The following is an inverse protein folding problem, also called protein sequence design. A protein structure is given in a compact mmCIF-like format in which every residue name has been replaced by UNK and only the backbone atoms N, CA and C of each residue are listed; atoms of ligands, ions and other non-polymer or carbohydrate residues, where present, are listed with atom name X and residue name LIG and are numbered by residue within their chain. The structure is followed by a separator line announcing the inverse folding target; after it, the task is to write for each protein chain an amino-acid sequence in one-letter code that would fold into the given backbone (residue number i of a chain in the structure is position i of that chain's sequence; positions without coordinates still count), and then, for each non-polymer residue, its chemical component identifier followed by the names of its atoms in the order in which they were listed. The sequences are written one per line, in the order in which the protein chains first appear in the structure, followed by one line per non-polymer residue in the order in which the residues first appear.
data_IF_694717746181
#
_entry.id   IF_694717746181
#
_cell.length_a   1.000
_cell.length_b   1.000
_cell.length_c   1.000
_cell.angle_alpha   90.00
_cell.angle_beta   90.00
_cell.angle_gamma   90.00
#
_symmetry.space_group_name_H-M   'P 1'
#
loop_
_entity.id
_entity.type
_entity.pdbx_description
1 polymer ?
#
# COMPACT_ATOMS: atom_id res chain seq x y z
N UNK A 1 -7.70 -21.38 -12.10
CA UNK A 1 -8.69 -20.42 -11.45
C UNK A 1 -8.14 -19.22 -10.87
N UNK A 2 -7.78 -17.91 -11.83
CA UNK A 2 -7.06 -16.59 -11.42
C UNK A 2 -7.83 -16.91 -9.73
N UNK A 3 -6.52 -16.77 -8.64
CA UNK A 3 -6.92 -16.30 -7.57
C UNK A 3 -7.91 -15.49 -6.93
N UNK A 4 -8.96 -15.39 -6.69
CA UNK A 4 -10.17 -14.09 -6.63
C UNK A 4 -9.83 -13.73 -5.28
N UNK A 5 -9.73 -12.70 -5.21
CA UNK A 5 -9.19 -11.59 -4.14
C UNK A 5 -10.56 -11.81 -2.78
N UNK A 6 -10.76 -11.97 -1.54
CA UNK A 6 -12.28 -12.97 -0.58
C UNK A 6 -12.65 -11.52 -0.09
N UNK A 7 -12.67 -10.17 -0.56
CA UNK A 7 -13.22 -9.10 0.68
C UNK A 7 -12.23 -7.67 -0.61
N UNK A 8 -13.01 -6.69 -1.16
CA UNK A 8 -12.89 -5.77 -2.04
C UNK A 8 -11.47 -4.94 -1.11
N UNK A 9 -10.55 -4.59 -1.55
CA UNK A 9 -9.66 -4.14 -1.00
C UNK A 9 -9.94 -2.59 -0.42
N UNK A 10 -9.55 -2.92 1.19
CA UNK A 10 -9.44 -1.14 1.86
C UNK A 10 -8.57 -0.43 1.66
N UNK A 11 -8.74 0.79 1.81
CA UNK A 11 -7.90 1.58 1.76
C UNK A 11 -6.75 1.74 3.44
N UNK A 12 -7.57 1.05 4.46
CA UNK A 12 -7.23 1.08 5.21
C UNK A 12 -6.73 -0.45 5.58
N UNK A 13 -6.15 -1.44 4.90
CA UNK A 13 -5.57 -2.45 4.76
C UNK A 13 -4.43 -2.40 4.95
N UNK A 14 -3.17 -2.68 5.94
CA UNK A 14 -2.14 -2.89 5.45
C UNK A 14 -1.10 -3.39 4.39
N UNK A 15 -1.31 -4.60 3.93
CA UNK A 15 -1.41 -5.08 2.56
C UNK A 15 -1.32 -4.64 1.60
N UNK A 16 -2.55 -3.90 1.04
CA UNK A 16 -2.79 -2.80 -0.24
C UNK A 16 -2.32 -1.68 -0.18
N UNK A 17 -2.04 -0.98 1.45
CA UNK A 17 -0.91 0.38 1.21
C UNK A 17 0.31 -0.30 0.70
N UNK A 18 0.94 -1.25 1.28
CA UNK A 18 2.11 -1.48 0.65
C UNK A 18 2.21 -1.59 -0.43
N UNK A 19 1.78 -2.74 -1.12
CA UNK A 19 1.66 -2.59 -2.64
C UNK A 19 1.02 -1.13 -3.58
N UNK A 20 0.65 -0.64 -3.30
CA UNK A 20 0.55 0.92 -3.70
C UNK A 20 1.40 1.70 -3.57
N UNK A 21 2.04 1.78 -2.02
CA UNK A 21 3.59 2.54 -2.50
C UNK A 21 4.23 2.51 -3.21
N UNK A 22 4.23 1.10 -3.10
CA UNK A 22 5.47 0.26 -3.75
C UNK A 22 5.64 0.57 -5.62
N UNK A 23 4.12 0.48 -6.05
CA UNK A 23 3.59 0.76 -7.44
C UNK A 23 3.63 2.55 -8.09
N UNK A 24 3.12 3.02 -7.22
CA UNK A 24 3.80 4.45 -7.46
C UNK A 24 4.79 4.60 -7.10
N UNK A 25 5.54 4.06 -6.37
CA UNK A 25 7.64 4.22 -6.19
C UNK A 25 7.87 3.58 -7.46
N UNK A 26 7.67 2.68 -7.95
CA UNK A 26 7.83 1.96 -9.44
C UNK A 26 7.66 2.74 -10.81
N UNK A 27 6.50 3.46 -10.60
CA UNK A 27 5.95 4.42 -12.01
C UNK A 27 7.16 6.02 -11.74
N UNK A 28 7.26 6.00 -10.51
CA UNK A 28 8.47 7.19 -10.75
C UNK A 28 9.74 7.13 -10.91
N UNK A 29 10.26 6.03 -10.43
CA UNK A 29 11.46 5.28 -10.62
C UNK A 29 11.20 5.09 -12.61
N UNK A 30 10.25 4.71 -12.99
CA UNK A 30 9.95 4.50 -14.27
C UNK A 30 10.16 6.05 -15.57
N UNK A 31 8.66 6.80 -14.79
CA UNK A 31 9.03 7.94 -15.44
C UNK A 31 10.38 8.80 -15.25
N UNK A 32 10.95 9.00 -14.13
CA UNK A 32 12.51 9.14 -14.30
C UNK A 32 13.39 9.10 -14.93
N UNK A 33 13.57 7.17 -15.26
CA UNK A 33 14.31 6.54 -16.32
C UNK A 33 14.12 7.18 -17.60
N UNK A 34 12.92 6.67 -18.25
CA UNK A 34 12.82 7.49 -19.62
C UNK A 34 12.62 8.67 -19.94
N UNK A 35 12.17 9.93 -18.75
CA UNK A 35 12.80 11.32 -18.91
C UNK A 35 14.73 11.61 -19.17
N UNK A 36 15.16 10.91 -17.91
CA UNK A 36 16.78 11.11 -18.11
C UNK A 36 17.46 10.67 -19.06
N UNK A 37 16.84 9.19 -19.57
CA UNK A 37 17.36 8.58 -20.64
C UNK A 37 17.20 9.40 -22.17
N UNK A 38 15.63 9.99 -22.47
CA UNK A 38 15.70 11.08 -23.08
C UNK A 38 16.13 11.95 -23.20
N UNK A 39 16.43 12.58 -22.69
CA UNK A 39 17.02 14.08 -22.44
C UNK A 39 18.53 13.85 -22.32
N UNK A 40 19.41 12.51 -21.63
CA UNK A 40 20.57 11.90 -22.20
C UNK A 40 20.99 11.70 -23.88
N UNK A 41 20.23 10.94 -24.19
CA UNK A 41 19.89 10.80 -25.62
C UNK A 41 20.13 12.18 -26.34
N UNK A 42 20.16 12.74 -26.36
CA UNK A 42 19.55 14.14 -26.94
C UNK A 42 20.71 14.98 -26.77
N UNK A 43 20.78 14.89 -25.43
CA UNK A 43 22.64 15.95 -25.06
C UNK A 43 23.61 15.08 -25.72
N UNK A 44 23.58 13.98 -25.78
CA UNK A 44 24.51 13.10 -26.67
C UNK A 44 24.74 13.84 -28.41
N UNK A 45 23.19 13.44 -28.79
CA UNK A 45 23.06 13.48 -30.10
C UNK A 45 23.68 15.58 -30.46
N UNK A 46 23.05 16.38 -29.85
CA UNK A 46 23.41 17.70 -29.66
C UNK A 46 25.00 18.12 -29.41
N UNK A 47 25.54 17.39 -28.94
CA UNK A 47 27.12 17.40 -28.39
C UNK A 47 26.81 18.49 -27.19
N UNK A 48 25.81 18.74 -26.64
CA UNK A 48 25.31 20.05 -26.13
C UNK A 48 25.92 19.99 -24.69
N UNK A 49 26.41 20.40 -24.06
CA UNK A 49 27.42 21.43 -22.81
C UNK A 49 25.93 21.56 -21.71
N UNK A 50 25.38 21.42 -21.23
CA UNK A 50 24.11 21.67 -20.43
C UNK A 50 24.81 21.47 -19.02
N UNK A 51 25.60 22.25 -17.97
CA UNK A 51 25.86 21.64 -16.63
C UNK A 51 24.49 21.45 -16.04
N UNK A 52 23.86 22.41 -16.22
CA UNK A 52 22.15 22.29 -15.20
C UNK A 52 21.42 20.95 -15.48
N UNK A 53 22.24 19.85 -16.18
CA UNK A 53 21.17 18.52 -16.94
C UNK A 53 21.85 17.76 -15.56
N UNK A 54 23.00 17.77 -15.51
CA UNK A 54 23.65 16.77 -14.22
C UNK A 54 22.72 17.48 -12.68
N UNK A 55 22.81 18.76 -12.55
CA UNK A 55 22.27 19.18 -10.98
C UNK A 55 20.57 18.72 -11.42
N UNK A 56 20.34 18.80 -12.08
CA UNK A 56 18.66 18.34 -12.58
C UNK A 56 18.68 16.77 -12.18
N UNK A 57 19.44 16.39 -12.99
CA UNK A 57 19.03 14.53 -12.44
C UNK A 57 19.18 14.13 -11.24
N UNK A 58 21.09 14.60 -11.01
CA UNK A 58 21.21 14.17 -9.54
C UNK A 58 19.91 14.69 -8.29
N UNK A 59 19.84 15.63 -8.50
CA UNK A 59 18.58 15.86 -7.54
C UNK A 59 17.38 15.47 -7.56
N UNK A 60 17.04 15.42 -8.70
CA UNK A 60 15.58 13.85 -8.95
C UNK A 60 16.18 13.10 -8.32
N UNK A 61 17.38 12.78 -9.03
CA UNK A 61 17.60 10.90 -8.42
C UNK A 61 17.36 11.02 -7.14
N UNK A 62 18.51 11.95 -6.24
CA UNK A 62 18.54 12.26 -4.88
C UNK A 62 16.93 12.09 -4.21
N UNK A 63 16.27 12.91 -4.93
CA UNK A 63 14.87 12.45 -4.05
C UNK A 63 14.12 11.40 -4.21
N UNK A 64 14.35 10.49 -5.48
CA UNK A 64 13.83 9.07 -5.47
C UNK A 64 14.34 8.29 -4.49
N UNK A 65 15.75 8.32 -4.23
CA UNK A 65 16.27 8.02 -3.08
C UNK A 65 15.55 7.67 -1.49
N UNK A 66 15.30 9.53 -1.43
CA UNK A 66 14.63 9.35 -0.27
C UNK A 66 13.24 8.85 -0.57
N UNK A 67 12.71 8.64 -1.19
CA UNK A 67 11.35 8.03 -1.55
C UNK A 67 11.57 6.66 -1.29
N UNK A 68 12.61 5.97 -1.70
CA UNK A 68 12.58 4.70 -1.38
C UNK A 68 13.11 4.51 -0.40
N UNK A 69 14.15 5.16 0.75
CA UNK A 69 13.87 5.04 1.88
C UNK A 69 13.32 4.56 2.69
N UNK A 70 12.45 6.31 2.51
CA UNK A 70 11.08 6.14 3.51
C UNK A 70 10.25 5.06 3.33
N UNK A 71 9.98 4.30 2.11
CA UNK A 71 9.40 2.90 1.89
C UNK A 71 9.56 2.24 2.55
N UNK A 72 10.97 1.60 2.20
CA UNK A 72 11.64 0.63 3.18
C UNK A 72 12.39 0.44 4.17
N UNK A 73 12.51 1.78 4.59
CA UNK A 73 13.08 1.93 6.03
C UNK A 73 12.31 2.22 7.01
N UNK A 74 11.33 2.71 6.18
CA UNK A 74 10.68 3.79 7.90
C UNK A 74 9.06 3.31 7.87
N UNK A 75 8.73 2.55 6.69
CA UNK A 75 7.21 1.88 6.78
C UNK A 75 6.79 0.83 7.75
N UNK A 76 6.76 1.02 8.97
CA UNK A 76 6.29 0.40 9.63
C UNK A 76 4.60 -0.05 9.63
N UNK A 77 4.43 -0.76 8.93
CA UNK A 77 3.45 -1.59 8.72
C UNK A 77 2.76 -2.45 9.23
N UNK A 78 3.12 -2.82 10.64
CA UNK A 78 3.24 -3.42 12.02
C UNK A 78 1.94 -3.92 11.48
N UNK A 79 0.56 -4.88 11.80
CA UNK A 79 -0.47 -5.19 12.14
C UNK A 79 -1.31 -5.19 13.17
N UNK A 80 -1.73 -4.33 13.28
CA UNK A 80 -2.62 -3.64 14.78
C UNK A 80 -2.61 -5.21 14.90
N UNK A 81 -1.99 -5.98 16.21
CA UNK A 81 -1.86 -6.75 17.13
C UNK A 81 -3.70 -6.65 17.61
N UNK A 82 -4.00 -8.27 16.74
CA UNK A 82 -5.42 -8.65 17.69
C UNK A 82 -5.42 -8.07 19.28
N UNK A 83 -4.80 -7.86 20.16
CA UNK A 83 -4.73 -7.14 21.17
C UNK A 83 -5.07 -5.82 21.68
N UNK A 84 -4.82 -4.78 20.27
CA UNK A 84 -5.36 -3.51 19.95
C UNK A 84 -7.35 -3.38 19.62
N UNK A 85 -7.64 -5.01 19.70
CA UNK A 85 -8.86 -5.28 19.29
C UNK A 85 -9.86 -5.61 20.75
N UNK A 86 -9.01 -6.19 21.72
CA UNK A 86 -9.25 -6.23 23.07
C UNK A 86 -9.32 -5.51 24.36
N UNK A 87 -9.79 -4.16 24.24
CA UNK A 87 -9.63 -2.68 25.21
C UNK A 87 -10.96 -3.15 25.43
N UNK A 88 -11.45 -3.23 26.50
CA UNK A 88 -12.64 -3.37 26.69
C UNK A 88 -13.54 -2.04 26.48
N UNK A 89 -14.37 -2.33 25.50
CA UNK A 89 -15.66 -1.12 25.22
C UNK A 89 -16.33 -0.79 26.71
N UNK A 90 -15.70 -0.13 27.67
CA UNK A 90 -16.66 0.86 28.23
C UNK A 90 -17.24 1.68 27.61
N UNK A 91 -18.63 1.35 27.86
CA UNK A 91 -19.80 2.49 27.25
C UNK A 91 -20.25 2.04 26.49
N UNK A 92 -21.74 1.70 26.16
CA UNK A 92 -22.93 1.77 25.30
C UNK A 92 -22.88 0.07 24.55
N UNK A 93 -24.18 -0.87 25.11
CA UNK A 93 -24.53 -2.18 24.69
C UNK A 93 -25.91 -1.25 23.21
N UNK A 94 -25.98 -1.51 22.25
CA UNK A 94 -26.81 -1.46 22.00
C UNK A 94 -28.04 -2.80 22.05
N UNK A 95 -29.21 -3.16 21.92
CA UNK A 95 -29.88 -3.98 22.52
C UNK A 95 -29.42 -5.47 21.33
N UNK A 96 -30.35 -6.28 22.19
CA UNK A 96 -30.06 -7.58 21.49
C UNK A 96 -30.50 -8.03 20.10
N UNK A 97 -29.82 -8.67 19.14
CA UNK A 97 -30.22 -8.90 18.04
C UNK A 97 -31.16 -10.09 18.09
N UNK A 98 -32.21 -10.21 17.46
CA UNK A 98 -33.50 -11.22 17.91
C UNK A 98 -33.12 -12.64 16.63
N UNK A 99 -32.17 -13.44 17.07
CA UNK A 99 -31.97 -14.43 16.85
C UNK A 99 -33.46 -15.69 16.47
N UNK A 100 -33.92 -15.96 15.10
CA UNK A 100 -34.90 -16.78 14.89
C UNK A 100 -34.50 -18.31 15.15
N UNK A 101 -35.53 -18.45 15.98
CA UNK A 101 -35.56 -19.78 17.20
C UNK A 101 -35.57 -21.37 15.91
N UNK A 102 -34.17 -21.63 15.95
CA UNK A 102 -34.09 -22.95 15.14
C UNK A 102 -34.84 -24.08 16.10
N UNK A 103 -36.38 -24.65 16.36
CA UNK A 103 -36.78 -25.49 17.12
C UNK A 103 -35.74 -26.97 16.22
N UNK A 104 -35.06 -27.89 16.44
CA UNK A 104 -35.25 -29.05 16.58
C UNK A 104 -35.01 -29.53 18.06
N UNK A 105 -36.68 -30.11 17.87
CA UNK A 105 -37.12 -31.10 18.77
C UNK A 105 -36.49 -32.47 18.55
N UNK A 106 -35.61 -33.38 19.18
CA UNK A 106 -35.21 -34.36 19.21
C UNK A 106 -36.21 -35.43 20.52
N UNK A 107 -36.48 -36.57 20.22
CA UNK A 107 -36.50 -37.43 21.21
C UNK A 107 -37.59 -37.58 21.93
N UNK A 108 -38.31 -39.07 22.33
CA UNK A 108 -38.71 -40.19 22.93
C UNK A 108 -39.90 -40.07 22.89
N UNK A 109 -40.13 -41.59 22.27
CA UNK A 109 -40.33 -42.92 23.24
C UNK A 109 -41.35 -43.10 24.33
N UNK A 110 -42.72 -43.52 23.89
CA UNK A 110 -43.18 -44.57 24.21
C UNK A 110 -44.30 -44.67 23.80
#
# INVERSE_FOLDING_TARGET
MPPRWPRQPDRRDPDYRRLDDRMNFAIHVGIFAACNSGLWFFHNLQHTTWDWITLVTGGWASLLAAHALYIFAIADYSEPSPESLATPAVGFQPKPQNKPKTKSKKTAKR
#
